data_IF_912926578569
#
_entry.id   IF_912926578569
#
_cell.length_a   1.000
_cell.length_b   1.000
_cell.length_c   1.000
_cell.angle_alpha   90.00
_cell.angle_beta   90.00
_cell.angle_gamma   90.00
#
_symmetry.space_group_name_H-M   'P 1'
#
loop_
_entity.id
_entity.type
_entity.pdbx_description
1 polymer ?
#
# COMPACT_ATOMS: atom_id res chain seq x y z
N UNK A 1 22.58 23.14 8.65
CA UNK A 1 22.61 23.99 7.97
C UNK A 1 22.50 25.34 9.22
N UNK A 2 22.93 26.00 8.89
CA UNK A 2 22.82 27.10 10.08
C UNK A 2 21.60 28.14 9.34
N UNK A 3 21.34 28.28 10.24
CA UNK A 3 19.50 29.33 10.66
C UNK A 3 19.98 30.55 9.77
N UNK A 4 19.44 31.03 8.57
CA UNK A 4 19.43 32.51 8.00
C UNK A 4 18.98 33.52 9.10
N UNK A 5 19.49 34.50 8.70
CA UNK A 5 18.85 35.83 9.38
C UNK A 5 18.02 36.70 8.63
N UNK A 6 16.91 37.49 9.11
CA UNK A 6 16.18 38.35 8.59
C UNK A 6 16.06 38.55 7.50
N UNK A 7 17.53 39.23 6.93
CA UNK A 7 17.41 39.41 5.37
C UNK A 7 18.03 38.68 4.66
N UNK A 8 18.50 37.60 4.94
CA UNK A 8 19.20 36.28 4.16
C UNK A 8 17.64 35.50 3.84
N UNK A 9 17.14 35.12 4.49
CA UNK A 9 15.60 34.60 4.07
C UNK A 9 14.46 35.63 3.34
N UNK A 10 14.86 37.10 3.38
CA UNK A 10 14.01 38.05 2.75
C UNK A 10 14.18 37.56 1.39
N UNK A 11 15.70 37.50 0.83
CA UNK A 11 16.28 37.12 -0.58
C UNK A 11 16.30 35.65 -0.90
N UNK A 12 16.59 34.62 0.04
CA UNK A 12 15.90 33.36 -0.31
C UNK A 12 14.73 32.50 -0.54
N UNK A 13 13.69 33.26 -0.28
CA UNK A 13 12.71 32.98 -0.07
C UNK A 13 11.90 32.01 -0.63
N UNK A 14 12.62 31.28 -1.91
CA UNK A 14 12.49 29.84 -2.63
C UNK A 14 13.30 29.13 -2.21
N UNK A 15 14.73 28.98 -1.48
CA UNK A 15 15.27 28.33 -1.51
C UNK A 15 15.31 27.38 -0.05
N UNK A 16 14.49 26.26 -0.05
CA UNK A 16 14.40 24.81 0.69
C UNK A 16 15.27 23.82 0.15
N UNK A 17 16.18 23.50 0.83
CA UNK A 17 17.16 22.30 0.58
C UNK A 17 16.88 20.71 0.92
N UNK A 18 15.40 20.69 1.98
CA UNK A 18 14.39 19.57 2.28
C UNK A 18 13.27 19.46 1.64
N UNK A 19 12.80 20.06 0.75
CA UNK A 19 11.72 20.14 0.39
C UNK A 19 11.55 21.03 -0.80
N UNK A 20 11.46 20.36 -2.05
CA UNK A 20 11.55 21.19 -3.73
C UNK A 20 9.87 20.84 -3.70
N UNK A 21 9.31 21.26 -4.67
CA UNK A 21 8.20 21.61 -4.84
C UNK A 21 7.54 20.84 -5.81
N UNK A 22 8.48 20.00 -6.70
CA UNK A 22 7.86 18.86 -7.20
C UNK A 22 8.09 17.46 -6.79
N UNK A 23 8.55 17.52 -5.38
CA UNK A 23 8.67 16.43 -4.77
C UNK A 23 7.85 16.11 -3.59
N UNK A 24 7.06 14.65 -3.79
CA UNK A 24 6.13 14.83 -2.34
C UNK A 24 6.93 14.07 -1.64
N UNK A 25 7.97 13.62 -1.27
CA UNK A 25 8.96 12.98 -0.83
C UNK A 25 8.78 13.05 0.79
N UNK A 26 8.14 14.47 1.36
CA UNK A 26 7.90 14.34 3.25
C UNK A 26 6.69 13.33 3.23
N UNK A 27 5.74 13.74 2.20
CA UNK A 27 4.00 12.80 2.66
C UNK A 27 4.57 11.22 2.56
N UNK A 28 5.38 10.93 1.25
CA UNK A 28 6.11 9.26 0.93
C UNK A 28 6.81 9.19 2.41
N UNK A 29 7.68 9.34 3.25
CA UNK A 29 7.96 9.29 4.07
C UNK A 29 7.27 9.09 5.53
N UNK A 30 6.62 10.09 5.39
CA UNK A 30 5.45 10.14 6.66
C UNK A 30 4.77 8.52 6.66
N UNK A 31 4.24 8.05 5.50
CA UNK A 31 3.61 6.84 5.30
C UNK A 31 4.66 5.67 5.30
N UNK A 32 5.89 5.83 4.75
CA UNK A 32 6.51 5.07 4.98
C UNK A 32 6.92 4.80 6.20
N UNK A 33 7.54 5.76 6.85
CA UNK A 33 7.57 5.85 8.94
C UNK A 33 6.41 4.80 9.40
N UNK A 34 5.20 6.07 9.02
CA UNK A 34 4.17 5.25 9.62
C UNK A 34 3.32 4.01 9.63
N UNK A 35 4.05 3.31 8.49
CA UNK A 35 3.27 1.98 8.07
C UNK A 35 4.64 0.80 8.08
N UNK A 36 5.75 1.20 8.59
CA UNK A 36 6.80 0.55 8.42
C UNK A 36 6.88 -0.09 6.75
N UNK A 37 6.76 0.32 5.70
CA UNK A 37 7.45 -0.05 4.45
C UNK A 37 8.38 -0.35 4.43
N UNK A 38 9.11 -1.25 4.15
CA UNK A 38 10.83 -1.46 3.90
C UNK A 38 10.94 -0.55 2.39
N UNK A 39 10.54 -1.31 1.55
CA UNK A 39 10.87 -0.75 -0.08
C UNK A 39 9.98 0.44 -0.32
N UNK A 40 10.85 1.69 -1.17
CA UNK A 40 9.78 2.67 -1.42
C UNK A 40 8.90 2.58 -2.60
N UNK A 41 9.55 1.99 -3.34
CA UNK A 41 8.97 1.17 -4.72
C UNK A 41 7.14 0.70 -4.47
N UNK A 42 7.05 -0.04 -2.88
CA UNK A 42 5.80 -0.42 -2.69
C UNK A 42 4.69 0.59 -2.93
N UNK A 43 5.21 1.57 -1.67
CA UNK A 43 4.26 2.74 -1.71
C UNK A 43 3.90 3.72 -2.97
N UNK A 44 5.27 4.04 -4.03
CA UNK A 44 4.95 4.07 -5.57
C UNK A 44 3.90 3.39 -6.25
N UNK A 45 3.94 1.97 -6.17
CA UNK A 45 3.26 1.13 -7.09
C UNK A 45 1.74 1.29 -6.08
N UNK A 46 1.57 1.18 -5.29
CA UNK A 46 -0.08 1.78 -4.07
C UNK A 46 -0.41 3.10 -4.47
N UNK A 47 0.55 4.26 -5.04
CA UNK A 47 -0.12 5.57 -5.01
C UNK A 47 -0.27 5.55 -6.81
N UNK A 48 -0.07 4.63 -7.39
CA UNK A 48 -0.14 4.27 -9.03
C UNK A 48 -1.69 3.52 -9.18
N UNK A 49 -1.71 2.70 -8.64
CA UNK A 49 -2.93 1.55 -8.25
C UNK A 49 -4.10 2.67 -7.72
N UNK A 50 -4.20 3.51 -7.34
CA UNK A 50 -4.75 4.57 -6.24
C UNK A 50 -5.60 5.35 -7.67
N UNK A 51 -4.13 5.83 -8.20
CA UNK A 51 -4.63 6.77 -9.51
C UNK A 51 -5.29 6.07 -10.76
N UNK A 52 -5.00 4.97 -11.12
CA UNK A 52 -5.98 4.32 -11.62
C UNK A 52 -7.02 3.59 -11.42
N UNK A 53 -7.98 3.35 -10.19
CA UNK A 53 -8.94 3.26 -9.82
C UNK A 53 -10.17 4.53 -9.85
N UNK A 54 -8.98 6.38 -9.55
CA UNK A 54 -9.51 7.24 -9.71
C UNK A 54 -9.70 7.42 -11.09
N UNK A 55 -8.92 7.41 -11.84
CA UNK A 55 -9.02 7.73 -13.25
C UNK A 55 -10.53 6.68 -13.84
N UNK A 56 -10.52 5.49 -13.34
CA UNK A 56 -11.38 4.66 -14.17
C UNK A 56 -13.45 4.97 -13.35
N UNK A 57 -13.30 5.37 -11.92
CA UNK A 57 -14.34 6.23 -11.67
C UNK A 57 -14.69 7.02 -12.35
N UNK A 58 -13.40 8.52 -12.31
CA UNK A 58 -14.05 9.27 -13.20
C UNK A 58 -14.14 8.87 -15.11
N UNK A 59 -14.12 7.68 -15.41
CA UNK A 59 -14.50 7.89 -16.38
C UNK A 59 -16.36 6.99 -16.55
N UNK A 60 -16.40 6.53 -15.21
CA UNK A 60 -17.44 6.17 -14.68
C UNK A 60 -18.42 7.33 -14.63
N UNK A 61 -17.75 8.09 -14.24
CA UNK A 61 -18.88 9.42 -13.90
C UNK A 61 -19.44 10.03 -15.09
N UNK A 62 -18.52 9.82 -16.02
CA UNK A 62 -18.62 10.75 -17.58
C UNK A 62 -20.29 10.18 -17.87
N UNK A 63 -20.40 8.61 -17.79
CA UNK A 63 -21.44 7.85 -18.56
C UNK A 63 -22.77 8.42 -17.61
N UNK A 64 -23.97 8.63 -18.07
CA UNK A 64 -25.18 8.17 -17.85
C UNK A 64 -25.36 7.78 -16.61
N UNK A 65 -26.18 8.01 -15.47
CA UNK A 65 -26.09 7.02 -14.37
C UNK A 65 -27.42 5.77 -14.41
N UNK A 66 -28.39 6.18 -15.43
CA UNK A 66 -29.67 4.75 -16.09
C UNK A 66 -28.97 4.03 -16.95
N UNK A 67 -26.91 3.89 -17.50
CA UNK A 67 -26.88 3.18 -18.41
C UNK A 67 -26.41 1.94 -17.76
N UNK A 68 -27.06 0.54 -18.01
CA UNK A 68 -26.55 -0.65 -17.01
C UNK A 68 -25.44 -1.53 -17.46
N UNK A 69 -24.47 -0.48 -18.15
CA UNK A 69 -22.96 -0.62 -17.65
C UNK A 69 -22.55 -0.30 -17.09
N UNK A 70 -23.42 0.92 -16.49
CA UNK A 70 -22.27 1.92 -15.45
C UNK A 70 -22.83 1.06 -14.16
N UNK A 71 -23.94 0.95 -13.91
CA UNK A 71 -24.35 0.09 -12.57
C UNK A 71 -24.08 -0.95 -12.59
N UNK A 72 -23.48 -1.92 -13.51
CA UNK A 72 -23.11 -3.27 -13.12
C UNK A 72 -21.34 -3.30 -13.19
N UNK A 73 -20.59 -1.93 -14.00
CA UNK A 73 -19.37 -1.91 -13.62
C UNK A 73 -18.89 -1.59 -12.41
N UNK A 74 -20.09 -0.65 -11.76
CA UNK A 74 -19.63 0.38 -10.30
C UNK A 74 -20.14 -0.68 -9.35
N UNK A 75 -21.21 -1.98 -9.37
CA UNK A 75 -21.11 -2.33 -8.32
C UNK A 75 -19.99 -3.41 -8.05
N UNK A 76 -19.21 -4.53 -9.65
CA UNK A 76 -18.14 -4.75 -9.39
C UNK A 76 -17.12 -4.81 -8.82
N UNK A 77 -17.03 -3.15 -9.11
CA UNK A 77 -15.44 -2.12 -8.80
C UNK A 77 -15.96 -2.29 -7.03
N UNK A 78 -17.10 -2.06 -7.05
CA UNK A 78 -17.00 -1.78 -4.81
C UNK A 78 -17.19 -2.72 -4.34
N UNK A 79 -17.59 -3.96 -5.07
CA UNK A 79 -17.22 -5.50 -4.31
C UNK A 79 -16.27 -6.10 -4.29
N UNK A 80 -15.28 -5.46 -5.20
CA UNK A 80 -14.08 -5.66 -4.74
C UNK A 80 -12.78 -5.40 -4.35
N UNK A 81 -13.26 -3.49 -4.35
CA UNK A 81 -12.97 -3.08 -3.33
C UNK A 81 -13.00 -3.32 -1.62
N UNK A 82 -14.23 -3.44 -1.44
CA UNK A 82 -14.70 -3.62 -0.21
C UNK A 82 -14.54 -5.22 0.05
N UNK A 83 -14.46 -6.75 -0.38
CA UNK A 83 -13.48 -7.63 -0.37
C UNK A 83 -11.85 -7.59 -0.23
N UNK A 84 -11.53 -6.41 -0.92
CA UNK A 84 -10.07 -6.46 -0.41
C UNK A 84 -10.00 -5.73 0.82
N UNK A 85 -11.07 -4.77 1.72
CA UNK A 85 -11.10 -4.15 2.67
C UNK A 85 -10.62 -2.63 2.41
N UNK A 86 -10.36 -2.55 1.27
CA UNK A 86 -10.05 -1.09 1.15
C UNK A 86 -10.56 0.29 1.42
N UNK A 87 -12.04 0.21 1.05
CA UNK A 87 -13.19 0.77 1.73
C UNK A 87 -14.00 0.13 2.39
N UNK A 88 -14.41 0.84 3.52
CA UNK A 88 -15.48 0.08 4.92
C UNK A 88 -16.27 -0.57 4.40
N UNK A 89 -17.33 0.68 3.28
CA UNK A 89 -18.21 0.49 3.26
C UNK A 89 -18.96 0.64 1.74
N UNK A 90 -20.24 -0.30 1.26
CA UNK A 90 -20.29 -0.05 -0.30
C UNK A 90 -20.93 1.44 -0.66
N UNK A 91 -21.12 2.42 0.14
CA UNK A 91 -21.24 3.68 0.25
C UNK A 91 -21.30 4.47 -1.33
N UNK A 92 -21.40 4.17 -2.28
CA UNK A 92 -21.54 4.67 -3.74
C UNK A 92 -20.09 5.01 -4.28
N UNK A 93 -19.88 5.59 -5.30
CA UNK A 93 -18.38 6.07 -6.53
C UNK A 93 -17.94 6.89 -5.11
N UNK A 94 -18.49 7.99 -3.97
CA UNK A 94 -18.10 9.38 -3.09
C UNK A 94 -16.90 8.60 -2.58
N UNK A 95 -16.88 7.61 -2.17
CA UNK A 95 -16.05 6.99 -1.24
C UNK A 95 -14.56 6.26 -1.79
N UNK A 96 -14.79 6.01 -3.04
CA UNK A 96 -13.72 6.09 -4.12
C UNK A 96 -12.48 6.81 -4.70
N UNK A 97 -13.11 7.97 -5.05
CA UNK A 97 -12.91 9.23 -5.71
C UNK A 97 -11.68 10.14 -4.67
N UNK A 98 -11.29 9.67 -3.49
CA UNK A 98 -10.18 10.04 -3.05
C UNK A 98 -9.65 9.12 -2.11
N UNK A 99 -9.77 8.06 -2.84
CA UNK A 99 -9.03 6.88 -2.42
C UNK A 99 -7.18 6.89 -2.13
N UNK A 100 -6.55 6.93 -1.16
CA UNK A 100 -5.30 7.09 -0.84
C UNK A 100 -4.70 6.24 -0.74
N UNK A 101 -3.78 6.09 -0.75
CA UNK A 101 -2.63 4.85 -0.91
C UNK A 101 -2.23 4.44 0.90
N UNK A 102 -2.80 5.18 1.86
CA UNK A 102 -2.62 4.99 3.08
C UNK A 102 -4.23 3.45 3.29
N UNK A 103 -4.99 3.77 2.41
CA UNK A 103 -5.72 2.46 2.50
C UNK A 103 -5.56 1.20 2.21
N UNK A 104 -4.49 1.14 1.49
CA UNK A 104 -3.54 -0.04 0.98
C UNK A 104 -2.55 -0.62 1.80
N UNK A 105 -2.04 0.57 2.48
CA UNK A 105 -1.13 0.42 3.84
C UNK A 105 -1.80 0.00 4.92
N UNK A 106 -2.85 0.00 5.70
CA UNK A 106 -3.44 -0.60 6.43
C UNK A 106 -4.10 -1.82 6.06
N UNK A 107 -4.39 -2.88 4.79
CA UNK A 107 -4.40 -4.08 4.38
C UNK A 107 -3.20 -4.99 4.40
N UNK A 108 -2.01 -4.17 4.79
CA UNK A 108 -0.69 -4.85 4.68
C UNK A 108 -0.68 -5.95 5.87
N UNK A 109 -0.18 -6.98 5.55
CA UNK A 109 -0.37 -8.06 6.93
C UNK A 109 0.19 -7.58 8.39
N UNK A 110 1.34 -7.00 8.07
CA UNK A 110 1.99 -6.54 9.86
C UNK A 110 0.87 -5.49 10.28
N UNK A 111 0.16 -4.85 9.84
CA UNK A 111 -0.56 -3.71 10.25
C UNK A 111 -2.26 -4.66 10.98
N UNK A 112 -2.65 -5.78 9.74
CA UNK A 112 -3.52 -6.22 9.96
C UNK A 112 -3.41 -7.03 11.63
N UNK A 113 -1.88 -7.69 11.92
CA UNK A 113 -1.75 -8.65 12.64
C UNK A 113 -1.57 -7.41 14.05
N UNK A 114 -1.47 -6.54 13.79
CA UNK A 114 -1.28 -5.05 14.95
C UNK A 114 -3.00 -5.04 14.91
N UNK A 115 -3.52 -5.09 14.36
CA UNK A 115 -5.36 -4.54 14.64
C UNK A 115 -5.94 -6.08 15.56
N UNK A 116 -5.60 -6.94 14.89
CA UNK A 116 -6.02 -8.31 15.65
C UNK A 116 -5.27 -8.76 16.91
N UNK A 117 -4.33 -7.75 17.33
CA UNK A 117 -3.60 -7.59 19.06
C UNK A 117 -2.86 -9.48 18.79
N UNK A 118 -2.15 -9.02 17.60
CA UNK A 118 -1.10 -10.59 17.74
C UNK A 118 0.18 -10.12 17.44
N UNK A 119 0.57 -8.97 17.87
CA UNK A 119 1.52 -8.27 18.24
C UNK A 119 1.39 -6.91 18.36
N UNK A 120 2.26 -6.33 19.74
CA UNK A 120 1.90 -5.37 20.48
C UNK A 120 2.33 -4.05 19.94
N UNK A 121 3.70 -4.18 18.85
CA UNK A 121 4.72 -3.08 17.93
C UNK A 121 3.92 -3.46 16.88
N UNK A 122 4.18 -2.46 15.72
CA UNK A 122 4.48 -3.00 14.28
C UNK A 122 5.69 -3.73 14.00
N UNK A 123 6.80 -3.19 14.74
CA UNK A 123 8.29 -3.67 14.64
C UNK A 123 7.98 -5.25 14.30
N UNK A 124 7.76 -5.38 15.90
CA UNK A 124 7.61 -6.68 15.95
C UNK A 124 6.70 -7.80 14.97
N UNK A 125 5.48 -6.95 14.48
CA UNK A 125 4.45 -7.54 13.31
C UNK A 125 5.58 -7.92 12.47
N UNK A 126 6.56 -6.96 11.82
CA UNK A 126 7.57 -7.11 10.59
C UNK A 126 8.30 -8.19 10.92
N UNK A 127 8.88 -8.53 11.89
CA UNK A 127 10.02 -9.50 12.46
C UNK A 127 9.09 -10.76 12.37
N UNK A 128 8.04 -10.97 13.24
CA UNK A 128 7.39 -12.04 13.02
C UNK A 128 6.93 -12.81 11.50
N UNK A 129 6.39 -11.63 10.53
CA UNK A 129 6.64 -11.92 9.03
C UNK A 129 7.62 -12.58 8.71
N UNK A 130 8.98 -11.92 8.76
CA UNK A 130 9.75 -12.03 7.83
C UNK A 130 10.53 -13.67 8.87
N UNK A 131 10.58 -13.47 9.88
CA UNK A 131 11.04 -15.21 10.17
C UNK A 131 10.05 -16.26 9.86
N UNK A 132 8.55 -16.16 9.89
CA UNK A 132 7.39 -16.88 8.83
C UNK A 132 7.96 -17.19 7.78
N UNK A 133 8.11 -16.69 6.62
CA UNK A 133 8.80 -16.42 5.40
C UNK A 133 9.86 -17.26 5.61
N UNK A 134 10.80 -16.85 6.08
CA UNK A 134 11.64 -18.12 6.47
C UNK A 134 11.49 -19.72 6.77
N UNK A 135 11.07 -19.31 7.72
CA UNK A 135 10.60 -21.14 7.92
C UNK A 135 10.63 -21.91 6.84
N UNK A 136 9.66 -21.00 6.33
CA UNK A 136 8.44 -22.28 5.31
C UNK A 136 9.24 -22.20 4.02
N UNK A 137 10.64 -21.30 3.68
CA UNK A 137 11.39 -21.09 2.75
C UNK A 137 12.04 -22.86 3.07
N UNK A 138 12.54 -23.18 4.43
CA UNK A 138 13.39 -23.62 4.63
C UNK A 138 12.49 -25.60 4.79
N UNK A 139 11.39 -25.17 5.21
CA UNK A 139 10.08 -26.57 5.21
C UNK A 139 10.17 -27.13 3.31
N UNK A 140 10.39 -25.73 2.52
CA UNK A 140 9.79 -26.53 1.41
C UNK A 140 10.88 -26.71 0.57
N UNK A 141 12.36 -26.22 0.94
CA UNK A 141 13.61 -26.99 0.31
C UNK A 141 13.81 -28.53 1.29
N UNK A 142 13.59 -28.33 2.42
CA UNK A 142 13.53 -30.15 2.94
C UNK A 142 12.84 -31.33 2.58
N UNK A 143 11.35 -30.75 2.26
CA UNK A 143 10.94 -31.72 1.20
C UNK A 143 11.03 -31.69 -0.13
N UNK A 144 11.70 -30.51 -1.15
CA UNK A 144 12.48 -31.27 -2.33
C UNK A 144 13.56 -31.80 -2.31
N UNK A 145 13.94 -32.03 -1.00
CA UNK A 145 15.61 -33.07 -0.73
C UNK A 145 14.77 -34.54 -0.88
N UNK A 146 13.97 -34.66 0.50
CA UNK A 146 13.49 -35.71 0.75
C UNK A 146 12.79 -36.39 -1.05
N UNK A 147 11.71 -35.68 -1.38
CA UNK A 147 11.52 -35.91 -2.55
C UNK A 147 12.69 -36.53 -3.22
N UNK A 148 13.33 -35.90 -4.17
CA UNK A 148 14.45 -36.45 -4.83
C UNK A 148 15.67 -37.99 -4.24
N UNK A 149 15.18 -37.64 -2.65
CA UNK A 149 16.44 -39.09 -2.35
C UNK A 149 15.52 -40.44 -2.40
N UNK A 150 13.95 -39.87 -2.32
CA UNK A 150 12.56 -40.81 -2.53
C UNK A 150 12.80 -41.42 -3.88
N UNK A 151 12.94 -40.61 -5.20
CA UNK A 151 13.41 -40.91 -6.35
C UNK A 151 14.68 -41.74 -6.16
N UNK A 152 15.06 -41.43 -5.88
CA UNK A 152 16.89 -41.73 -6.06
C UNK A 152 16.83 -43.06 -5.26
N UNK A 153 16.11 -43.64 -4.50
CA UNK A 153 16.23 -44.89 -3.94
C UNK A 153 15.03 -45.84 -4.66
N UNK A 154 14.22 -45.27 -5.49
CA UNK A 154 13.34 -45.86 -6.04
C UNK A 154 13.55 -46.28 -7.33
N UNK A 155 14.64 -46.17 -7.68
CA UNK A 155 15.30 -46.21 -9.11
C UNK A 155 16.75 -47.40 -9.02
#
# INVERSE_FOLDING_TARGET
MRQLKYHEQRLLKKVNFFEWKRDKTARENKFLKKYLIQDREDYHRYNKLCGLITKLVAGLRKIPPEDSFRMKMTELLLDKLYRMGVVSRREGLGAVDGLAASAFCRRRLPVVLLRLRMATHLQQAVEYVQQGRKQQQQQQQQQQQQRQQQQQQRA
#
